data_IF_137272212868
#
_entry.id   IF_137272212868
#
_cell.length_a   1.000
_cell.length_b   1.000
_cell.length_c   1.000
_cell.angle_alpha   90.00
_cell.angle_beta   90.00
_cell.angle_gamma   90.00
#
_symmetry.space_group_name_H-M   'P 1'
#
loop_
_entity.id
_entity.type
_entity.pdbx_description
1 polymer ?
#
# COMPACT_ATOMS: atom_id res chain seq x y z
N UNK A 1 -9.99 3.59 -3.07
CA UNK A 1 -9.28 3.97 -1.73
C UNK A 1 -10.28 4.21 -0.97
N UNK A 2 -11.57 4.88 -0.59
CA UNK A 2 -11.86 6.18 -0.01
C UNK A 2 -12.20 4.39 1.42
N UNK A 3 -12.64 3.50 1.30
CA UNK A 3 -12.70 2.63 2.16
C UNK A 3 -11.82 2.29 3.29
N UNK A 4 -10.15 1.81 2.44
CA UNK A 4 -9.06 1.76 2.87
C UNK A 4 -8.82 3.19 3.61
N UNK A 5 -8.88 4.16 3.36
CA UNK A 5 -8.64 5.32 3.81
C UNK A 5 -9.54 5.85 5.35
N UNK A 6 -10.31 5.70 5.02
CA UNK A 6 -11.46 5.29 6.31
C UNK A 6 -11.11 4.31 7.30
N UNK A 7 -10.82 3.37 7.16
CA UNK A 7 -10.19 2.39 8.39
C UNK A 7 -9.25 2.73 8.83
N UNK A 8 -7.88 3.58 7.88
CA UNK A 8 -6.86 4.47 8.05
C UNK A 8 -7.10 5.37 9.34
N UNK A 9 -8.17 6.48 9.09
CA UNK A 9 -8.53 7.60 10.02
C UNK A 9 -9.44 7.14 11.11
N UNK A 10 -10.29 5.57 11.08
CA UNK A 10 -10.58 4.94 12.32
C UNK A 10 -9.48 4.72 13.30
N UNK A 11 -8.16 4.30 12.47
CA UNK A 11 -6.68 3.82 13.41
C UNK A 11 -6.30 4.96 14.25
N UNK A 12 -6.16 6.23 13.21
CA UNK A 12 -5.30 7.65 13.93
C UNK A 12 -6.28 8.24 14.64
N UNK A 13 -7.61 8.30 14.70
CA UNK A 13 -9.23 8.20 15.86
C UNK A 13 -8.74 7.65 17.28
N UNK A 14 -8.40 6.49 17.04
CA UNK A 14 -7.97 6.12 18.21
C UNK A 14 -6.32 5.44 18.80
N UNK A 15 -5.56 6.64 18.18
CA UNK A 15 -4.24 7.36 18.58
C UNK A 15 -3.97 5.35 17.75
N UNK A 16 -3.57 5.12 17.24
CA UNK A 16 -3.15 3.50 16.62
C UNK A 16 -2.28 3.89 15.61
N UNK A 17 -0.77 3.72 15.56
CA UNK A 17 -0.01 4.05 14.96
C UNK A 17 -0.49 2.85 13.51
N UNK A 18 -0.11 3.30 12.43
CA UNK A 18 -0.60 3.01 11.19
C UNK A 18 0.70 3.38 9.88
N UNK A 19 0.07 2.91 8.70
CA UNK A 19 0.89 3.47 7.20
C UNK A 19 0.14 2.91 6.03
N UNK A 20 1.01 4.26 5.01
CA UNK A 20 -0.28 4.26 3.70
C UNK A 20 1.12 3.82 3.35
N UNK A 21 0.92 3.28 1.81
CA UNK A 21 2.08 3.12 0.83
C UNK A 21 0.96 3.09 -0.53
N UNK A 22 1.34 4.25 -1.42
CA UNK A 22 0.15 4.54 -2.20
C UNK A 22 1.72 3.93 -3.55
N UNK A 23 0.75 3.05 -4.41
CA UNK A 23 1.28 2.22 -5.83
C UNK A 23 0.85 3.21 -6.78
N UNK A 24 1.62 3.63 -8.05
CA UNK A 24 1.17 4.26 -9.30
C UNK A 24 0.52 5.42 -9.21
N UNK A 25 -0.10 6.31 -7.65
CA UNK A 25 -0.23 7.17 -8.36
C UNK A 25 0.75 8.37 -8.26
N UNK A 26 1.02 9.26 -9.21
CA UNK A 26 1.79 9.97 -9.08
C UNK A 26 1.52 11.16 -8.30
N UNK A 27 2.37 12.05 -8.34
CA UNK A 27 2.90 13.25 -7.69
C UNK A 27 1.74 14.00 -6.76
N UNK A 28 0.42 13.89 -7.48
CA UNK A 28 -0.68 14.53 -7.29
C UNK A 28 -0.93 14.55 -5.86
N UNK A 29 -1.09 15.73 -5.09
CA UNK A 29 -1.32 15.59 -3.82
C UNK A 29 -2.93 15.31 -3.95
N UNK A 30 -3.05 14.12 -2.88
CA UNK A 30 -4.55 13.89 -2.47
C UNK A 30 -4.97 15.04 -1.12
N UNK A 31 -6.17 14.55 -0.65
CA UNK A 31 -6.78 15.50 0.32
C UNK A 31 -6.16 14.66 1.76
N UNK A 32 -6.54 13.72 1.63
CA UNK A 32 -6.30 12.23 2.82
C UNK A 32 -4.85 12.16 3.19
N UNK A 33 -3.94 12.59 2.22
CA UNK A 33 -2.04 12.74 2.07
C UNK A 33 -1.87 14.21 3.09
N UNK A 34 -2.47 15.38 2.58
CA UNK A 34 -2.21 16.39 2.91
C UNK A 34 -2.63 16.98 4.36
N UNK A 35 -4.14 15.87 4.95
CA UNK A 35 -4.37 15.49 6.38
C UNK A 35 -3.61 15.13 7.35
N UNK A 36 -2.97 13.92 6.85
CA UNK A 36 -2.09 12.89 7.04
C UNK A 36 -0.84 14.15 7.67
N UNK A 37 -0.08 14.48 6.67
CA UNK A 37 1.11 15.02 6.50
C UNK A 37 0.81 16.09 7.43
N UNK A 38 0.01 17.09 7.59
CA UNK A 38 -0.27 18.14 8.19
C UNK A 38 -0.96 17.88 10.08
N UNK A 39 -1.42 16.72 10.36
CA UNK A 39 -1.86 16.85 11.16
C UNK A 39 -1.51 15.23 12.53
N UNK A 40 -1.08 14.50 11.66
CA UNK A 40 -1.30 13.02 12.15
C UNK A 40 0.25 11.94 11.85
N UNK A 41 1.63 13.04 10.78
CA UNK A 41 2.47 12.41 10.60
C UNK A 41 3.54 11.92 12.03
N UNK A 42 3.08 11.89 12.56
CA UNK A 42 3.80 10.86 13.91
C UNK A 42 2.85 9.74 14.53
N UNK A 43 1.44 9.74 14.09
CA UNK A 43 1.12 8.59 13.65
C UNK A 43 0.63 7.48 12.71
N UNK A 44 0.78 8.56 11.16
CA UNK A 44 0.55 7.70 10.20
C UNK A 44 1.67 7.72 8.87
N UNK A 45 2.29 7.38 8.56
CA UNK A 45 3.92 6.88 7.64
C UNK A 45 2.90 7.00 6.68
N UNK A 46 3.08 7.95 5.69
CA UNK A 46 2.69 7.91 4.42
C UNK A 46 3.91 8.00 3.54
N UNK A 47 3.85 7.16 2.32
CA UNK A 47 4.64 6.87 1.38
C UNK A 47 4.18 6.62 -0.09
N UNK A 48 4.39 8.08 -1.01
CA UNK A 48 4.48 7.50 -2.23
C UNK A 48 4.94 7.29 -3.11
N UNK A 49 4.91 6.15 -3.55
CA UNK A 49 5.76 5.41 -4.81
C UNK A 49 5.34 4.81 -5.98
N UNK A 50 5.30 6.07 -6.72
CA UNK A 50 4.88 6.25 -7.88
C UNK A 50 4.97 7.38 -9.12
N UNK A 51 5.54 7.09 -9.92
CA UNK A 51 5.53 8.21 -11.32
C UNK A 51 3.98 8.91 -11.50
N UNK A 52 3.39 8.17 -11.20
CA UNK A 52 1.78 8.08 -12.20
C UNK A 52 2.28 7.51 -13.13
N UNK A 53 1.10 7.62 -14.40
CA UNK A 53 0.69 7.00 -15.42
C UNK A 53 1.53 8.24 -16.44
N UNK A 54 2.39 8.23 -16.99
CA UNK A 54 2.90 9.18 -18.01
C UNK A 54 2.52 8.71 -19.64
N UNK A 55 1.61 9.44 -19.88
CA UNK A 55 1.21 8.74 -21.18
C UNK A 55 2.31 8.49 -22.36
N UNK A 56 3.21 9.51 -22.44
CA UNK A 56 4.15 9.75 -22.66
C UNK A 56 5.54 8.50 -22.41
N UNK A 57 5.71 7.90 -23.15
CA UNK A 57 6.92 6.40 -23.36
C UNK A 57 6.60 5.74 -21.88
N UNK A 58 6.02 4.60 -22.03
CA UNK A 58 5.73 3.37 -20.79
C UNK A 58 7.18 3.48 -20.91
N UNK A 59 8.46 3.23 -19.93
CA UNK A 59 9.87 2.55 -19.53
C UNK A 59 9.03 1.75 -18.50
N UNK A 60 8.43 0.24 -18.84
CA UNK A 60 7.95 -0.88 -18.06
C UNK A 60 9.20 -0.93 -16.93
N UNK A 61 10.05 -0.85 -17.42
CA UNK A 61 11.53 -1.27 -16.40
C UNK A 61 11.59 0.06 -15.39
N UNK A 62 11.12 0.96 -15.79
CA UNK A 62 11.06 2.12 -14.39
C UNK A 62 9.80 1.72 -13.48
N UNK A 63 8.58 1.35 -13.94
CA UNK A 63 7.47 1.06 -13.37
C UNK A 63 7.63 0.10 -12.52
N UNK A 64 8.19 -1.07 -13.13
CA UNK A 64 9.09 -2.40 -12.30
C UNK A 64 9.39 -1.93 -11.12
N UNK A 65 10.24 -1.27 -11.28
CA UNK A 65 11.48 -0.76 -10.52
C UNK A 65 10.90 0.41 -9.31
N UNK A 66 10.13 1.07 -9.71
CA UNK A 66 9.32 1.74 -8.65
C UNK A 66 7.83 0.93 -8.22
N UNK A 67 7.61 -0.03 -8.69
CA UNK A 67 6.77 -0.69 -7.95
C UNK A 67 7.30 -1.90 -6.54
N UNK A 68 8.28 -2.47 -7.18
CA UNK A 68 9.55 -3.02 -6.56
C UNK A 68 10.32 -2.28 -5.34
N UNK A 69 10.83 -0.91 -5.70
CA UNK A 69 10.56 -0.16 -4.29
C UNK A 69 9.21 0.23 -3.49
N UNK A 70 8.18 0.52 -3.90
CA UNK A 70 6.95 0.63 -3.11
C UNK A 70 6.80 -0.67 -2.57
N UNK A 71 7.01 -1.92 -2.52
CA UNK A 71 6.83 -2.94 -2.36
C UNK A 71 7.87 -3.17 -0.76
N UNK A 72 9.33 -3.14 -1.27
CA UNK A 72 10.38 -3.24 -0.59
C UNK A 72 9.37 -2.24 0.92
N UNK A 73 9.45 -0.89 0.94
CA UNK A 73 8.76 -0.50 1.80
C UNK A 73 7.48 -0.64 2.60
N UNK A 74 6.47 -1.40 1.39
CA UNK A 74 5.68 -1.75 2.30
C UNK A 74 5.87 -2.98 3.51
N UNK A 75 6.81 -3.99 2.78
CA UNK A 75 7.43 -5.06 3.73
C UNK A 75 8.20 -4.73 4.84
N UNK A 76 8.73 -3.30 4.91
CA UNK A 76 9.53 -3.02 5.89
C UNK A 76 8.41 -2.63 6.98
N UNK A 77 7.15 -1.80 6.33
CA UNK A 77 5.80 -1.10 7.55
C UNK A 77 5.42 -2.15 7.90
N UNK A 78 5.08 -3.35 7.08
CA UNK A 78 3.91 -4.34 7.49
C UNK A 78 4.96 -5.46 8.74
N UNK A 79 6.53 -5.44 8.60
CA UNK A 79 7.07 -6.34 9.43
C UNK A 79 7.12 -5.33 11.13
N UNK A 80 7.12 -4.46 10.60
CA UNK A 80 7.04 -3.15 11.72
C UNK A 80 6.01 -3.25 12.61
N UNK A 81 5.57 -3.79 14.00
CA UNK A 81 4.78 -4.20 14.49
C UNK A 81 4.08 -3.30 15.33
N UNK A 82 4.99 -1.65 15.41
CA UNK A 82 4.41 -0.83 15.97
C UNK A 82 3.13 -0.60 14.82
N UNK A 83 3.16 -0.70 13.65
CA UNK A 83 2.10 -0.58 12.72
C UNK A 83 1.24 -1.69 13.09
N UNK A 84 -0.39 -1.08 13.63
CA UNK A 84 -1.37 -2.12 13.64
C UNK A 84 -2.51 -1.99 12.31
N UNK A 85 -2.24 -0.87 11.45
CA UNK A 85 -2.09 -1.28 10.09
C UNK A 85 -2.15 -0.64 9.18
N UNK A 86 -1.73 -1.33 7.90
CA UNK A 86 -1.13 -1.00 6.27
C UNK A 86 -1.75 -1.02 5.72
N UNK A 87 -2.20 -0.21 4.77
CA UNK A 87 -2.81 0.23 3.69
C UNK A 87 -2.07 0.38 2.52
N UNK A 88 -1.99 -0.64 1.53
CA UNK A 88 -1.31 -1.14 0.07
C UNK A 88 -2.19 -0.32 -0.65
N UNK A 89 -2.41 1.00 -1.25
CA UNK A 89 -3.55 1.44 -2.33
C UNK A 89 -2.90 1.47 -3.52
N UNK A 90 -3.95 0.58 -4.37
CA UNK A 90 -3.63 0.58 -5.72
C UNK A 90 -2.54 -0.90 -6.07
N UNK A 91 -2.19 -1.20 -5.07
CA UNK A 91 -1.07 -2.56 -5.34
C UNK A 91 -1.70 -3.43 -6.25
N UNK A 92 -3.20 -3.54 -6.37
CA UNK A 92 -4.13 -4.53 -7.18
C UNK A 92 -3.16 -4.24 -8.86
N UNK A 93 -3.17 -2.80 -8.81
CA UNK A 93 -2.90 -2.28 -10.32
C UNK A 93 -1.58 -2.80 -10.79
N UNK A 94 -0.48 -2.45 -9.50
CA UNK A 94 1.34 -2.75 -9.58
C UNK A 94 1.23 -4.76 -10.13
N UNK A 95 -0.05 -5.38 -9.62
CA UNK A 95 0.22 -6.75 -9.43
C UNK A 95 -0.96 -6.76 -10.96
N UNK A 96 -1.47 -6.32 -11.51
CA UNK A 96 -2.12 -6.64 -12.62
C UNK A 96 -0.85 -6.43 -13.57
N UNK A 97 -0.17 -5.53 -13.48
CA UNK A 97 0.53 -5.09 -14.62
C UNK A 97 1.78 -6.18 -14.73
N UNK A 98 1.95 -7.08 -13.80
CA UNK A 98 3.07 -8.16 -13.59
C UNK A 98 4.20 -7.21 -13.34
N UNK A 99 4.52 -5.91 -12.10
CA UNK A 99 5.54 -5.01 -11.97
C UNK A 99 5.91 -5.97 -10.24
N UNK A 100 4.84 -6.75 -9.88
CA UNK A 100 5.36 -7.72 -9.03
C UNK A 100 4.63 -8.43 -8.86
N UNK A 101 5.73 -10.01 -8.51
CA UNK A 101 5.24 -11.16 -8.36
C UNK A 101 4.31 -11.07 -7.26
N UNK A 102 3.09 -11.87 -7.79
CA UNK A 102 1.94 -12.25 -7.16
C UNK A 102 2.41 -13.52 -6.09
N UNK A 103 3.44 -14.20 -6.86
CA UNK A 103 3.59 -15.45 -5.77
C UNK A 103 4.42 -14.96 -4.34
N UNK A 104 5.22 -13.91 -4.56
CA UNK A 104 5.91 -13.02 -3.57
C UNK A 104 5.18 -12.66 -2.68
N UNK A 105 4.38 -11.99 -2.56
CA UNK A 105 3.47 -10.75 -1.75
C UNK A 105 2.59 -11.86 -1.60
N UNK A 106 2.16 -13.39 -1.66
CA UNK A 106 0.92 -14.44 -0.98
C UNK A 106 2.10 -14.83 -0.66
N UNK A 107 3.32 -15.08 -0.56
CA UNK A 107 4.11 -16.02 0.57
C UNK A 107 4.10 -15.00 1.81
N UNK A 108 4.89 -13.62 1.24
CA UNK A 108 5.12 -13.09 2.58
C UNK A 108 3.91 -12.50 3.73
N UNK A 109 2.68 -12.35 2.47
CA UNK A 109 1.77 -11.92 3.68
C UNK A 109 1.32 -13.49 4.75
N UNK A 110 1.75 -14.81 4.40
CA UNK A 110 1.56 -15.62 4.85
C UNK A 110 2.43 -15.77 6.13
N UNK A 111 3.76 -15.54 5.45
CA UNK A 111 4.75 -16.26 6.77
C UNK A 111 5.19 -15.35 7.22
N UNK A 112 5.02 -13.46 6.72
CA UNK A 112 5.89 -12.44 7.61
C UNK A 112 5.34 -11.57 7.98
N UNK A 113 4.22 -11.44 7.46
CA UNK A 113 3.08 -10.47 8.31
C UNK A 113 2.28 -10.68 9.99
N UNK A 114 3.00 -10.06 10.30
CA UNK A 114 2.88 -10.40 12.20
C UNK A 114 1.39 -10.36 12.18
N UNK A 115 0.88 -11.11 13.18
CA UNK A 115 -0.82 -11.61 13.74
C UNK A 115 -1.63 -10.54 13.57
N UNK A 116 -1.15 -9.30 14.45
CA UNK A 116 -1.73 -8.56 14.66
C UNK A 116 -1.98 -7.21 13.81
N UNK A 117 -0.93 -7.16 12.76
CA UNK A 117 -1.00 -6.14 11.93
C UNK A 117 -2.21 -7.05 10.52
N UNK A 118 -3.01 -5.47 10.37
CA UNK A 118 -4.18 -5.83 9.47
C UNK A 118 -3.34 -5.36 8.54
N UNK A 119 -3.20 -5.86 6.97
CA UNK A 119 -2.40 -5.34 5.79
C UNK A 119 -4.14 -5.21 5.20
N UNK A 120 -4.71 -3.82 4.19
CA UNK A 120 -5.39 -3.69 3.77
C UNK A 120 -4.74 -3.45 2.08
N UNK A 121 -5.27 -4.30 1.31
CA UNK A 121 -4.93 -4.29 -0.20
C UNK A 121 -6.06 -3.57 -1.38
N UNK A 122 -5.87 -2.42 -2.11
CA UNK A 122 -6.81 -1.81 -3.09
C UNK A 122 -6.12 -2.15 -4.66
N UNK A 123 -7.53 -1.25 -5.11
CA UNK A 123 -7.27 -0.99 -6.32
C UNK A 123 -8.27 -2.48 -7.23
N UNK A 124 -8.47 -2.45 -8.36
CA UNK A 124 -9.47 -3.06 -9.48
C UNK A 124 -8.29 -4.52 -10.04
N UNK A 125 -8.87 -5.09 -9.73
CA UNK A 125 -8.94 -6.72 -10.35
C UNK A 125 -7.90 -7.28 -9.44
N UNK A 126 -8.49 -7.20 -8.78
CA UNK A 126 -7.26 -8.33 -7.59
C UNK A 126 -6.89 -9.82 -7.87
N UNK A 127 -6.06 -10.25 -8.34
CA UNK A 127 -5.62 -11.50 -8.47
C UNK A 127 -6.38 -12.36 -7.30
N UNK A 128 -6.90 -14.03 -7.93
CA UNK A 128 -7.61 -14.96 -7.13
C UNK A 128 -6.51 -15.22 -5.88
N UNK A 129 -5.45 -15.56 -6.15
CA UNK A 129 -4.74 -15.56 -5.34
C UNK A 129 -4.56 -14.84 -4.07
N UNK A 130 -4.68 -13.87 -4.15
CA UNK A 130 -4.98 -12.58 -3.32
C UNK A 130 -6.09 -13.00 -2.34
N UNK A 131 -7.46 -13.00 -3.30
CA UNK A 131 -8.68 -12.69 -3.04
C UNK A 131 -8.86 -13.91 -1.94
N UNK A 132 -7.86 -15.38 -2.30
CA UNK A 132 -7.81 -17.14 -1.75
C UNK A 132 -7.59 -16.91 -0.15
N UNK A 133 -6.45 -15.79 0.00
CA UNK A 133 -6.01 -15.47 1.20
C UNK A 133 -6.62 -14.37 2.50
N UNK A 134 -6.93 -13.58 1.69
CA UNK A 134 -8.02 -12.85 2.76
C UNK A 134 -8.73 -12.78 3.61
N UNK A 135 -8.99 -12.60 4.57
CA UNK A 135 -9.68 -12.47 5.52
C UNK A 135 -10.93 -11.28 5.32
N UNK A 136 -12.14 -11.26 6.24
CA UNK A 136 -12.76 -10.86 5.70
C UNK A 136 -13.65 -9.74 6.68
#
# INVERSE_FOLDING_TARGET
>A
STAGFGMIFRHIAHGMPCAVVQFIKGAMQTGERDLIDKHFADLCQFYTLGEGFTWETQDRARDVATAEKAWEKAKELIRDERNSMVLLDEINIALRYDYIDIAEVVRFLKEEKPHMTHVVLTGRNAKEDLIEIADL
#
